data_IF_662903823103
#
_entry.id   IF_662903823103
#
_cell.length_a   1.000
_cell.length_b   1.000
_cell.length_c   1.000
_cell.angle_alpha   90.00
_cell.angle_beta   90.00
_cell.angle_gamma   90.00
#
_symmetry.space_group_name_H-M   'P 1'
#
loop_
_entity.id
_entity.type
_entity.pdbx_description
1 polymer ?
#
# COMPACT_ATOMS: atom_id res chain seq x y z
N UNK A 1 -28.35 33.93 6.20
CA UNK A 1 -28.87 32.50 5.41
C UNK A 1 -27.01 31.82 5.34
N UNK A 2 -27.12 30.89 5.80
CA UNK A 2 -25.79 30.88 5.68
C UNK A 2 -26.04 29.12 5.07
N UNK A 3 -25.23 29.02 3.65
CA UNK A 3 -25.29 27.50 3.12
C UNK A 3 -24.22 26.88 3.58
N UNK A 4 -25.30 25.56 4.15
CA UNK A 4 -24.43 24.32 4.46
C UNK A 4 -23.30 23.96 3.69
N UNK A 5 -22.44 23.13 3.91
CA UNK A 5 -21.08 22.87 3.21
C UNK A 5 -21.43 21.63 2.86
N UNK A 6 -22.12 20.99 1.77
CA UNK A 6 -22.46 19.67 1.17
C UNK A 6 -21.50 18.90 2.10
N UNK A 7 -22.25 17.51 2.59
CA UNK A 7 -22.00 16.19 2.96
C UNK A 7 -20.78 15.69 2.08
N UNK A 8 -19.71 15.56 2.92
CA UNK A 8 -18.48 15.31 2.62
C UNK A 8 -19.05 13.47 2.21
N UNK A 9 -19.03 13.04 0.95
CA UNK A 9 -19.42 11.91 0.39
C UNK A 9 -19.02 10.83 1.13
N UNK A 10 -19.70 9.76 1.72
CA UNK A 10 -18.98 8.81 2.45
C UNK A 10 -17.79 7.90 1.28
N UNK A 11 -16.61 7.72 1.99
CA UNK A 11 -15.91 6.93 1.22
C UNK A 11 -16.16 5.80 1.12
N UNK A 12 -16.67 5.47 -0.61
CA UNK A 12 -17.59 4.02 -0.92
C UNK A 12 -16.80 3.28 -0.15
N UNK A 13 -17.70 2.13 0.73
CA UNK A 13 -16.83 0.83 0.91
C UNK A 13 -16.20 0.01 -0.32
N UNK A 14 -15.56 0.81 -1.23
CA UNK A 14 -14.83 0.39 -1.85
C UNK A 14 -14.47 -1.44 -1.05
N UNK A 15 -14.29 -2.38 -1.21
CA UNK A 15 -13.28 -3.58 -1.14
C UNK A 15 -12.05 -3.01 -1.34
N UNK A 16 -11.57 -2.83 -0.45
CA UNK A 16 -9.97 -2.82 -0.31
C UNK A 16 -9.16 -4.24 -0.16
N UNK A 17 -9.91 -4.85 -1.24
CA UNK A 17 -9.50 -6.36 -1.44
C UNK A 17 -8.25 -5.95 -1.99
N UNK A 18 -6.85 -6.02 -1.28
CA UNK A 18 -5.88 -6.25 -1.46
C UNK A 18 -5.91 -7.55 -2.12
N UNK A 19 -5.34 -7.65 -3.31
CA UNK A 19 -5.26 -9.21 -3.99
C UNK A 19 -3.99 -9.74 -3.15
N UNK A 20 -4.54 -11.00 -2.39
CA UNK A 20 -4.34 -11.69 -1.04
C UNK A 20 -2.78 -12.47 -1.88
N UNK A 21 -3.42 -12.81 -3.44
CA UNK A 21 -2.37 -13.94 -4.32
C UNK A 21 -1.09 -13.20 -5.12
N UNK A 22 -0.99 -12.05 -4.74
CA UNK A 22 0.12 -11.07 -4.94
C UNK A 22 1.87 -11.50 -4.55
N UNK A 23 2.84 -11.70 -5.06
CA UNK A 23 3.74 -12.27 -4.69
C UNK A 23 4.59 -10.55 -3.89
N UNK A 24 5.14 -11.28 -2.33
CA UNK A 24 5.86 -10.13 -1.48
C UNK A 24 4.49 -9.40 -0.79
N UNK A 25 4.82 -8.60 -0.05
CA UNK A 25 4.08 -7.80 1.07
C UNK A 25 3.72 -6.87 0.86
N UNK A 26 2.85 -6.16 1.06
CA UNK A 26 2.07 -4.72 1.12
C UNK A 26 2.91 -3.76 1.54
N UNK A 27 3.05 -2.25 1.16
CA UNK A 27 3.50 -1.48 2.08
C UNK A 27 3.37 -1.59 3.98
N UNK A 28 1.83 -2.01 4.04
CA UNK A 28 1.55 -1.93 5.27
C UNK A 28 1.89 -3.50 6.03
N UNK A 29 2.10 -4.83 5.28
CA UNK A 29 2.58 -5.89 5.93
C UNK A 29 3.66 -6.00 6.28
N UNK A 30 4.59 -5.37 4.81
CA UNK A 30 5.92 -4.99 5.41
C UNK A 30 6.38 -4.39 6.95
N UNK A 31 5.81 -3.11 6.86
CA UNK A 31 5.56 -2.65 7.93
C UNK A 31 5.50 -3.33 9.35
N UNK A 32 4.38 -4.63 9.43
CA UNK A 32 4.08 -4.84 10.39
C UNK A 32 5.18 -5.96 10.56
N UNK A 33 5.41 -6.58 9.45
CA UNK A 33 6.70 -7.89 9.87
C UNK A 33 8.08 -7.04 10.17
N UNK A 34 8.26 -6.27 9.95
CA UNK A 34 9.48 -5.37 10.15
C UNK A 34 9.50 -4.41 11.56
N UNK A 35 8.34 -4.38 11.84
CA UNK A 35 7.75 -3.82 13.05
C UNK A 35 8.33 -2.20 13.00
N UNK A 36 8.29 -1.87 11.81
CA UNK A 36 8.35 -0.26 11.33
C UNK A 36 7.06 0.67 11.02
N UNK A 37 7.41 1.72 10.68
CA UNK A 37 6.22 2.34 10.60
C UNK A 37 6.14 2.49 8.66
N UNK A 38 4.76 2.02 7.74
CA UNK A 38 4.96 2.37 6.25
C UNK A 38 5.81 3.73 5.79
N UNK A 39 5.82 4.35 6.25
CA UNK A 39 6.88 5.64 6.06
C UNK A 39 8.28 5.61 6.27
N UNK A 40 8.55 4.23 6.74
CA UNK A 40 9.96 4.04 7.15
C UNK A 40 10.21 2.91 5.76
N UNK A 41 9.12 2.30 5.78
CA UNK A 41 9.31 1.33 4.68
C UNK A 41 10.01 2.21 3.11
N UNK A 42 8.69 3.11 2.68
CA UNK A 42 9.05 3.89 1.41
C UNK A 42 10.24 4.41 1.77
N UNK A 43 11.13 5.07 2.77
CA UNK A 43 12.69 5.40 2.89
C UNK A 43 13.50 4.23 2.98
N UNK A 44 13.27 3.05 3.49
CA UNK A 44 14.31 1.95 3.22
C UNK A 44 14.13 1.54 1.56
N UNK A 45 13.19 1.59 0.94
CA UNK A 45 13.05 1.14 -0.41
C UNK A 45 13.67 2.52 -1.90
N UNK A 46 13.17 3.32 -0.85
CA UNK A 46 13.63 4.92 -1.69
C UNK A 46 15.49 4.75 -1.43
N UNK A 47 16.11 4.29 -0.28
CA UNK A 47 17.31 4.18 -0.16
C UNK A 47 18.15 2.79 -0.73
N UNK A 48 17.35 2.08 -1.41
CA UNK A 48 17.91 1.02 -2.06
C UNK A 48 18.03 -0.17 -0.59
N UNK A 49 17.50 -0.08 0.52
CA UNK A 49 17.57 -1.32 1.22
C UNK A 49 16.67 -2.07 1.48
N UNK A 50 15.62 -1.91 0.82
CA UNK A 50 14.08 -2.61 0.70
C UNK A 50 13.93 -3.05 -0.68
N UNK A 51 13.74 -4.34 -1.28
CA UNK A 51 13.36 -4.72 -2.82
C UNK A 51 11.70 -4.31 -2.24
N UNK A 52 11.74 -3.04 -3.65
CA UNK A 52 9.82 -2.84 -3.92
C UNK A 52 9.91 -2.96 -5.45
N UNK A 53 8.68 -3.83 -5.83
CA UNK A 53 7.92 -4.36 -7.15
C UNK A 53 6.66 -3.46 -7.35
N UNK A 54 6.49 -3.04 -8.63
CA UNK A 54 4.93 -2.79 -9.06
C UNK A 54 4.75 -4.19 -9.87
N UNK A 55 3.64 -4.98 -8.53
CA UNK A 55 3.42 -5.86 -10.04
C UNK A 55 1.79 -5.83 -10.23
N UNK A 56 1.62 -5.62 -12.07
CA UNK A 56 0.34 -4.95 -12.39
C UNK A 56 -0.24 -6.68 -12.58
N UNK A 57 -1.36 -6.48 -11.93
CA UNK A 57 -2.39 -7.39 -12.47
C UNK A 57 -3.00 -7.47 -13.49
N UNK A 58 -3.65 -8.90 -13.80
CA UNK A 58 -4.68 -8.84 -15.25
C UNK A 58 -5.77 -7.74 -15.50
N UNK A 59 -6.19 -7.53 -14.34
CA UNK A 59 -7.36 -6.09 -13.71
C UNK A 59 -6.59 -5.18 -14.07
N UNK A 60 -5.33 -4.67 -14.84
CA UNK A 60 -5.15 -3.76 -15.06
C UNK A 60 -4.40 -2.65 -13.78
N UNK A 61 -4.63 -3.12 -12.67
CA UNK A 61 -4.03 -2.41 -11.56
C UNK A 61 -2.41 -2.66 -10.73
N UNK A 62 -1.83 -1.71 -10.70
CA UNK A 62 -0.75 -1.49 -10.07
C UNK A 62 -0.84 -1.58 -9.09
N UNK A 63 -0.20 -2.74 -8.13
CA UNK A 63 0.12 -2.66 -6.49
C UNK A 63 1.50 -2.99 -6.19
N UNK A 64 2.21 -1.99 -5.49
CA UNK A 64 3.26 -1.58 -4.51
C UNK A 64 3.48 -3.14 -3.70
N UNK A 65 4.72 -3.63 -4.01
CA UNK A 65 4.70 -5.17 -3.13
C UNK A 65 6.23 -4.94 -3.01
N UNK A 66 7.04 -5.34 -1.64
CA UNK A 66 7.84 -5.17 -0.86
C UNK A 66 8.47 -6.36 -0.15
N UNK A 67 9.72 -6.66 -0.78
CA UNK A 67 10.16 -7.99 -0.27
C UNK A 67 11.00 -7.72 0.93
N UNK A 68 10.73 -7.72 2.23
CA UNK A 68 11.90 -7.68 3.06
C UNK A 68 12.30 -8.52 3.28
N UNK A 69 12.63 -9.93 2.96
CA UNK A 69 12.89 -10.86 3.56
C UNK A 69 14.70 -11.14 2.22
N UNK A 70 14.48 -10.30 1.54
CA UNK A 70 15.97 -10.90 0.44
C UNK A 70 16.79 -9.53 1.07
N UNK A 71 17.38 -9.43 1.88
CA UNK A 71 18.54 -8.28 2.18
C UNK A 71 19.02 -8.69 3.79
#
# INVERSE_FOLDING_TARGET
>A
MPTRPRLRRPRSKRPSSKPTDLPGLSVAEAAASLGISPQAVYLRVSRGQLRAENVTLPDGRSYKRVFPDEG
#
